data_IF_009966567623
#
_entry.id   IF_009966567623
#
_cell.length_a   1.000
_cell.length_b   1.000
_cell.length_c   1.000
_cell.angle_alpha   90.00
_cell.angle_beta   90.00
_cell.angle_gamma   90.00
#
_symmetry.space_group_name_H-M   'P 1'
#
loop_
_entity.id
_entity.type
_entity.pdbx_description
1 polymer ?
#
# COMPACT_ATOMS: atom_id res chain seq x y z
N UNK A 1 4.53 -11.64 60.61
CA UNK A 1 3.72 -10.57 59.67
C UNK A 1 5.40 -10.08 58.40
N UNK A 2 5.06 -10.76 57.24
CA UNK A 2 6.00 -10.23 56.46
C UNK A 2 5.43 -10.11 55.11
N UNK A 3 5.38 -8.99 54.54
CA UNK A 3 4.51 -8.56 53.46
C UNK A 3 5.58 -8.74 52.56
N UNK A 4 5.55 -9.51 51.67
CA UNK A 4 6.48 -9.15 50.05
C UNK A 4 6.35 -8.01 49.59
N UNK A 5 7.35 -7.34 49.11
CA UNK A 5 7.70 -6.34 48.13
C UNK A 5 7.89 -6.84 46.85
N UNK A 6 7.71 -7.67 46.29
CA UNK A 6 8.16 -7.89 44.81
C UNK A 6 6.59 -7.30 43.85
N UNK A 7 6.92 -6.31 43.61
CA UNK A 7 5.98 -5.53 42.58
C UNK A 7 6.87 -4.43 42.74
N UNK A 8 7.94 -3.90 41.51
CA UNK A 8 8.13 -2.47 40.90
C UNK A 8 9.40 -2.93 39.86
N UNK A 9 9.52 -3.76 38.92
CA UNK A 9 9.97 -3.47 38.34
C UNK A 9 10.35 -2.16 37.37
N UNK A 10 11.44 -1.53 38.15
CA UNK A 10 11.58 -0.14 37.35
C UNK A 10 12.60 -0.26 35.87
N UNK A 11 11.86 -0.14 34.98
CA UNK A 11 12.11 -0.35 33.60
C UNK A 11 13.50 1.22 33.57
N UNK A 12 14.36 0.80 34.20
CA UNK A 12 15.90 1.19 33.88
C UNK A 12 16.15 1.49 32.30
N UNK A 13 16.10 2.36 31.54
CA UNK A 13 16.34 2.28 30.37
C UNK A 13 17.83 2.65 30.88
N UNK A 14 18.74 2.00 30.32
CA UNK A 14 20.37 1.99 30.44
C UNK A 14 20.50 2.98 29.73
N UNK A 15 21.18 4.09 30.34
CA UNK A 15 21.66 5.63 29.51
C UNK A 15 22.68 5.46 29.26
N UNK A 16 23.01 5.17 28.21
CA UNK A 16 24.53 4.91 27.14
C UNK A 16 24.61 6.22 26.39
N UNK A 17 25.42 7.21 27.12
CA UNK A 17 25.55 9.35 26.77
C UNK A 17 26.68 8.80 25.06
N UNK A 18 27.32 7.48 25.39
CA UNK A 18 27.56 7.57 24.20
C UNK A 18 27.70 6.92 22.70
N UNK A 19 26.23 6.76 22.78
CA UNK A 19 25.49 5.77 21.31
C UNK A 19 24.72 7.06 20.62
N UNK A 20 24.85 8.07 20.02
CA UNK A 20 24.45 9.09 19.91
C UNK A 20 23.71 9.06 18.43
N UNK A 21 23.07 8.14 18.20
CA UNK A 21 21.70 7.65 16.88
C UNK A 21 21.63 6.02 17.22
N UNK A 22 20.02 6.42 17.39
CA UNK A 22 19.16 5.10 17.70
C UNK A 22 19.34 4.23 16.18
N UNK A 23 19.97 2.95 16.84
CA UNK A 23 20.88 1.85 16.06
C UNK A 23 20.16 1.19 15.09
N UNK A 24 19.20 1.66 14.20
CA UNK A 24 18.49 1.01 13.23
C UNK A 24 17.70 0.54 13.63
N UNK A 25 16.92 0.48 14.80
CA UNK A 25 16.35 -0.65 15.34
C UNK A 25 14.81 -0.03 15.98
N UNK A 26 13.82 -0.41 15.18
CA UNK A 26 12.04 0.07 16.28
C UNK A 26 11.86 -1.60 16.90
N UNK A 27 11.39 -1.28 17.87
CA UNK A 27 10.30 -2.71 18.35
C UNK A 27 8.93 -2.42 18.45
N UNK A 28 8.24 -3.31 17.98
CA UNK A 28 6.75 -3.17 18.00
C UNK A 28 5.98 -3.59 18.92
N UNK A 29 4.49 -3.54 18.89
CA UNK A 29 4.20 -4.00 20.80
C UNK A 29 4.25 -5.41 20.78
N UNK A 30 4.30 -6.25 19.62
CA UNK A 30 4.51 -7.49 19.88
C UNK A 30 5.95 -7.86 20.65
N UNK A 31 6.46 -7.10 20.79
CA UNK A 31 7.95 -7.24 21.30
C UNK A 31 8.93 -7.32 20.21
N UNK A 32 8.83 -7.49 18.77
CA UNK A 32 9.48 -7.88 17.61
C UNK A 32 10.68 -6.49 16.99
N UNK A 33 11.50 -6.86 16.96
CA UNK A 33 12.26 -5.79 16.42
C UNK A 33 12.81 -5.71 15.18
N UNK A 34 11.91 -4.67 14.43
CA UNK A 34 12.18 -4.46 13.01
C UNK A 34 13.54 -3.73 12.98
N UNK A 35 14.65 -3.60 11.49
CA UNK A 35 15.54 -3.03 11.61
C UNK A 35 14.60 -1.38 10.73
N UNK A 36 14.97 -0.69 11.07
CA UNK A 36 14.72 0.57 10.42
C UNK A 36 14.44 0.62 8.74
N UNK A 37 16.44 0.08 8.22
CA UNK A 37 16.27 0.24 6.98
C UNK A 37 15.44 -1.07 6.27
N UNK A 38 15.08 -1.97 6.87
CA UNK A 38 13.89 -3.33 6.51
C UNK A 38 12.48 -2.80 6.09
N UNK A 39 12.08 -1.38 7.02
CA UNK A 39 10.83 -1.29 7.04
C UNK A 39 9.88 -1.04 5.79
N UNK A 40 8.86 -0.98 5.82
CA UNK A 40 8.23 -0.34 4.44
C UNK A 40 7.87 0.67 4.30
N UNK A 41 7.53 1.63 3.58
CA UNK A 41 7.37 2.81 3.62
C UNK A 41 5.81 3.40 4.14
N UNK A 42 5.17 2.40 3.85
CA UNK A 42 3.76 2.25 4.77
C UNK A 42 4.20 1.93 6.40
N UNK A 43 5.43 1.11 6.84
CA UNK A 43 5.98 1.12 8.57
C UNK A 43 6.06 2.70 8.72
N UNK A 44 6.91 3.10 8.06
CA UNK A 44 7.66 4.52 8.50
C UNK A 44 6.42 5.34 8.42
N UNK A 45 5.38 5.28 7.73
CA UNK A 45 4.53 6.55 7.49
C UNK A 45 3.68 6.32 9.02
N UNK A 46 3.29 5.51 9.28
CA UNK A 46 2.28 4.94 10.51
C UNK A 46 3.21 4.99 11.83
N UNK A 47 4.82 5.11 11.77
CA UNK A 47 5.64 5.10 13.01
C UNK A 47 5.75 6.22 12.94
N UNK A 48 5.77 7.46 11.89
CA UNK A 48 5.67 8.79 11.93
C UNK A 48 4.77 9.14 12.89
N UNK A 49 3.36 8.92 12.40
CA UNK A 49 1.92 9.41 12.85
C UNK A 49 2.03 8.47 14.64
N UNK A 50 2.11 7.57 15.03
CA UNK A 50 2.44 7.41 16.43
C UNK A 50 3.54 8.10 17.21
N UNK A 51 4.50 8.60 16.49
CA UNK A 51 5.84 8.99 17.35
C UNK A 51 5.12 10.55 17.23
N UNK A 52 4.59 11.22 16.59
CA UNK A 52 4.01 12.43 16.81
C UNK A 52 2.83 12.43 17.62
N UNK A 53 1.98 11.54 17.96
CA UNK A 53 0.85 12.04 17.96
C UNK A 53 0.80 11.09 19.77
N UNK A 54 2.42 10.44 20.32
CA UNK A 54 2.77 10.23 21.45
C UNK A 54 3.66 11.99 22.16
N UNK A 55 4.22 12.52 20.84
CA UNK A 55 4.85 13.27 21.55
C UNK A 55 3.64 14.58 22.30
N UNK A 56 2.68 14.69 21.33
CA UNK A 56 1.62 15.53 21.50
C UNK A 56 1.00 15.14 22.92
N UNK A 57 0.89 13.56 23.34
CA UNK A 57 0.11 13.39 24.65
C UNK A 57 1.47 12.78 26.02
N UNK A 58 2.43 13.18 25.24
CA UNK A 58 3.81 13.28 26.64
C UNK A 58 3.37 14.27 27.94
N UNK A 59 3.49 13.52 28.93
CA UNK A 59 3.05 14.23 29.98
C UNK A 59 4.28 14.83 30.60
N UNK A 60 6.06 14.29 30.44
CA UNK A 60 7.44 14.89 30.44
C UNK A 60 7.82 15.41 29.00
N UNK A 61 8.26 16.24 29.25
CA UNK A 61 9.58 16.69 28.06
C UNK A 61 10.14 16.33 27.49
N UNK A 62 11.01 15.75 28.35
CA UNK A 62 12.00 14.54 27.80
C UNK A 62 11.68 12.82 26.83
N UNK A 63 9.86 13.05 27.37
CA UNK A 63 9.61 11.50 26.78
C UNK A 63 9.14 12.43 25.50
N UNK A 64 8.51 13.37 25.02
CA UNK A 64 7.68 14.63 24.36
C UNK A 64 9.55 14.01 23.27
N UNK A 65 10.19 15.13 23.63
CA UNK A 65 11.55 15.43 22.88
C UNK A 65 11.44 14.31 22.23
N UNK A 66 12.33 12.78 22.99
CA UNK A 66 12.50 11.56 22.25
C UNK A 66 11.66 11.14 21.22
N UNK A 67 10.34 11.44 21.18
CA UNK A 67 9.38 10.98 20.47
C UNK A 67 9.44 11.48 19.52
N UNK A 68 9.71 13.28 19.46
CA UNK A 68 9.63 14.05 18.16
C UNK A 68 11.31 13.61 17.57
N UNK A 69 12.66 13.22 18.01
CA UNK A 69 13.82 12.76 17.62
C UNK A 69 13.18 11.43 16.73
N UNK A 70 12.73 10.68 17.11
CA UNK A 70 12.02 9.39 16.46
C UNK A 70 11.41 9.73 15.50
N UNK A 71 10.68 10.48 15.15
CA UNK A 71 9.68 11.19 14.08
C UNK A 71 10.50 11.44 13.05
N UNK A 72 11.83 12.81 13.69
CA UNK A 72 12.95 13.00 12.48
C UNK A 72 13.62 12.00 11.90
N UNK A 73 14.12 11.20 12.76
CA UNK A 73 15.02 9.82 11.82
C UNK A 73 13.80 9.20 10.95
N UNK A 74 12.34 9.07 11.37
CA UNK A 74 11.69 8.21 10.02
C UNK A 74 11.35 9.50 9.09
N UNK A 75 11.07 10.71 9.16
CA UNK A 75 11.36 11.52 8.15
C UNK A 75 12.36 11.47 7.16
N UNK A 76 13.23 11.30 7.92
CA UNK A 76 14.90 11.58 7.38
C UNK A 76 14.83 9.87 6.42
N UNK A 77 14.35 9.07 6.62
CA UNK A 77 14.71 7.91 5.85
C UNK A 77 13.66 7.71 4.83
N UNK A 78 12.12 8.24 5.53
CA UNK A 78 11.12 7.79 4.33
C UNK A 78 11.66 8.90 2.94
N UNK A 79 12.30 10.39 3.01
CA UNK A 79 12.55 11.04 2.09
C UNK A 79 13.74 10.76 1.39
N UNK A 80 14.45 10.28 2.06
CA UNK A 80 15.58 9.12 1.53
C UNK A 80 15.34 8.18 0.49
N UNK A 81 14.04 7.09 0.98
CA UNK A 81 13.26 6.21 0.16
C UNK A 81 12.55 7.10 -1.12
N UNK A 82 11.71 7.99 -0.76
CA UNK A 82 11.29 8.62 -2.04
C UNK A 82 11.78 9.90 -2.91
N UNK A 83 13.13 9.68 -2.65
CA UNK A 83 13.95 10.27 -3.84
C UNK A 83 14.61 9.37 -4.61
N UNK A 84 15.02 7.99 -4.09
CA UNK A 84 15.03 6.91 -5.00
C UNK A 84 13.85 6.23 -5.46
N UNK A 85 13.19 7.11 -6.20
CA UNK A 85 12.29 6.54 -7.61
C UNK A 85 13.02 5.37 -7.95
N UNK A 86 12.81 4.02 -7.72
CA UNK A 86 12.79 2.95 -8.31
C UNK A 86 12.60 3.02 -9.52
N UNK A 87 13.15 3.62 -10.55
CA UNK A 87 12.79 2.99 -12.12
C UNK A 87 12.28 1.70 -12.00
N UNK A 88 10.83 1.35 -12.55
CA UNK A 88 10.03 0.56 -12.58
C UNK A 88 11.07 -0.02 -13.91
N UNK A 89 11.92 -1.21 -13.57
CA UNK A 89 12.46 -2.15 -14.48
C UNK A 89 11.25 -1.73 -15.87
N UNK A 90 11.56 -1.52 -16.95
CA UNK A 90 10.97 -1.40 -18.42
C UNK A 90 10.20 -2.54 -18.55
N UNK A 91 8.96 -2.82 -18.00
CA UNK A 91 7.79 -3.77 -17.90
C UNK A 91 8.17 -4.50 -19.57
N UNK A 92 8.23 -6.09 -19.25
CA UNK A 92 8.19 -6.81 -20.55
C UNK A 92 6.94 -6.57 -21.54
N UNK A 93 7.13 -6.09 -22.48
CA UNK A 93 6.26 -6.13 -23.52
C UNK A 93 5.47 -7.02 -22.99
N UNK A 94 4.02 -6.54 -23.04
CA UNK A 94 2.57 -7.56 -22.63
C UNK A 94 2.50 -8.22 -24.01
N UNK A 95 2.87 -9.58 -23.54
CA UNK A 95 2.67 -10.67 -25.02
C UNK A 95 1.36 -10.40 -25.41
N UNK A 96 1.46 -10.78 -26.87
CA UNK A 96 0.09 -10.54 -28.08
C UNK A 96 -0.91 -11.11 -27.15
N UNK A 97 -2.29 -10.28 -26.88
CA UNK A 97 -3.13 -11.14 -26.56
C UNK A 97 -3.75 -12.21 -27.59
N UNK A 98 -3.86 -13.16 -27.14
CA UNK A 98 -4.62 -15.03 -28.48
C UNK A 98 -5.70 -14.68 -28.27
N UNK A 99 -6.32 -15.03 -29.69
CA UNK A 99 -7.47 -15.21 -30.08
C UNK A 99 -8.33 -13.81 -30.36
N UNK A 100 -9.20 -13.85 -30.66
CA UNK A 100 -10.32 -13.04 -30.84
C UNK A 100 -11.29 -12.48 -29.83
N UNK A 101 -10.47 -10.79 -30.32
CA UNK A 101 -12.00 -10.13 -29.36
C UNK A 101 -13.08 -9.18 -29.96
N UNK A 102 -13.40 -9.16 -29.33
CA UNK A 102 -15.33 -8.32 -29.19
C UNK A 102 -15.32 -7.26 -28.43
N UNK A 103 -15.65 -5.87 -29.13
CA UNK A 103 -15.78 -4.73 -28.24
C UNK A 103 -17.27 -4.93 -27.45
N UNK A 104 -17.42 -4.48 -26.28
CA UNK A 104 -18.41 -4.60 -25.48
C UNK A 104 -18.72 -3.20 -25.03
N UNK A 105 -19.86 -2.57 -24.51
CA UNK A 105 -20.44 -1.67 -24.01
C UNK A 105 -21.20 -2.40 -22.18
N UNK A 106 -20.49 -1.53 -21.10
CA UNK A 106 -20.41 -2.14 -19.72
C UNK A 106 -21.95 -1.19 -19.82
N UNK A 107 -22.79 -1.47 -18.64
CA UNK A 107 -23.80 -0.82 -18.23
C UNK A 107 -23.32 0.53 -17.64
N UNK A 108 -22.27 0.84 -17.16
CA UNK A 108 -21.20 2.47 -16.91
C UNK A 108 -21.03 3.34 -18.03
N UNK A 109 -21.35 2.81 -19.08
CA UNK A 109 -21.49 3.20 -20.63
C UNK A 109 -19.98 3.01 -21.13
N UNK A 110 -18.52 2.71 -20.53
CA UNK A 110 -17.85 2.46 -21.05
C UNK A 110 -17.76 1.43 -22.03
N UNK A 111 -16.79 1.70 -23.01
CA UNK A 111 -16.54 0.79 -24.26
C UNK A 111 -14.76 -0.51 -23.80
N UNK A 112 -14.90 -1.52 -23.68
CA UNK A 112 -13.71 -2.88 -23.59
C UNK A 112 -13.73 -3.47 -24.46
N UNK A 113 -12.36 -4.19 -24.29
CA UNK A 113 -12.57 -5.25 -24.97
C UNK A 113 -12.29 -6.71 -24.63
N UNK A 114 -13.06 -7.36 -24.79
CA UNK A 114 -13.20 -8.82 -23.98
C UNK A 114 -12.58 -10.10 -25.49
N UNK A 115 -11.77 -10.82 -24.88
CA UNK A 115 -12.27 -12.46 -25.43
C UNK A 115 -13.26 -13.34 -25.56
N UNK A 116 -13.51 -13.49 -27.09
CA UNK A 116 -14.70 -14.27 -27.49
C UNK A 116 -14.55 -15.69 -26.15
N UNK A 117 -13.68 -16.11 -25.93
CA UNK A 117 -13.58 -17.13 -25.29
C UNK A 117 -14.00 -16.56 -23.78
N UNK A 118 -13.49 -15.91 -23.33
CA UNK A 118 -14.30 -15.63 -21.90
C UNK A 118 -15.39 -15.43 -22.03
N UNK A 119 -15.99 -14.66 -23.06
CA UNK A 119 -17.40 -14.47 -23.28
C UNK A 119 -18.24 -15.27 -23.09
N UNK A 120 -17.60 -16.72 -24.38
CA UNK A 120 -18.30 -17.98 -23.74
C UNK A 120 -18.26 -18.54 -22.57
N UNK A 121 -17.47 -18.23 -21.86
CA UNK A 121 -17.33 -19.06 -20.92
C UNK A 121 -18.17 -18.64 -19.62
N UNK A 122 -18.70 -17.05 -20.07
CA UNK A 122 -19.67 -16.29 -18.95
C UNK A 122 -18.80 -15.36 -18.63
N UNK A 123 -17.82 -14.67 -18.67
CA UNK A 123 -16.54 -14.01 -18.77
C UNK A 123 -16.77 -13.09 -19.37
N UNK A 124 -16.09 -11.55 -18.50
CA UNK A 124 -15.90 -10.18 -19.52
C UNK A 124 -17.22 -10.01 -19.63
N UNK A 125 -18.29 -9.92 -18.62
CA UNK A 125 -19.48 -9.13 -19.26
C UNK A 125 -19.77 -7.98 -18.24
N UNK A 126 -18.59 -7.27 -17.73
CA UNK A 126 -18.62 -6.06 -16.84
C UNK A 126 -16.77 -5.09 -17.16
N UNK A 127 -16.40 -4.25 -17.28
CA UNK A 127 -15.20 -3.76 -17.90
C UNK A 127 -14.82 -3.42 -16.81
N UNK A 128 -14.85 -3.41 -15.29
CA UNK A 128 -14.06 -3.63 -13.70
C UNK A 128 -14.55 -4.33 -12.71
N UNK A 129 -13.73 -5.09 -12.13
CA UNK A 129 -13.85 -5.58 -11.38
C UNK A 129 -15.04 -5.00 -9.93
N UNK A 130 -15.35 -3.81 -9.91
CA UNK A 130 -16.22 -2.98 -9.18
C UNK A 130 -17.75 -2.93 -9.73
N UNK A 131 -17.60 -2.57 -11.53
CA UNK A 131 -18.79 -3.19 -12.11
C UNK A 131 -19.30 -4.54 -12.35
N UNK A 132 -18.57 -5.68 -12.13
CA UNK A 132 -18.89 -6.80 -11.78
C UNK A 132 -19.56 -7.32 -10.27
N UNK A 133 -18.90 -6.44 -9.38
CA UNK A 133 -19.24 -6.52 -8.01
C UNK A 133 -21.08 -5.71 -8.05
N UNK A 134 -20.86 -4.33 -9.11
CA UNK A 134 -22.12 -3.83 -8.80
C UNK A 134 -23.72 -4.54 -9.68
N UNK A 135 -22.76 -5.21 -10.63
CA UNK A 135 -24.19 -6.44 -11.52
C UNK A 135 -24.23 -7.35 -10.03
N UNK A 136 -23.73 -7.90 -9.91
CA UNK A 136 -23.76 -8.83 -8.62
C UNK A 136 -24.65 -8.68 -7.43
N UNK A 137 -24.61 -7.25 -6.91
CA UNK A 137 -25.16 -6.96 -5.59
C UNK A 137 -26.72 -6.10 -6.29
N UNK A 138 -26.77 -5.34 -6.93
CA UNK A 138 -27.86 -4.44 -7.32
C UNK A 138 -28.55 -4.92 -8.81
N UNK A 139 -28.04 -6.15 -9.45
CA UNK A 139 -28.88 -6.71 -10.54
C UNK A 139 -28.89 -5.75 -11.87
N UNK A 140 -27.66 -4.85 -12.41
CA UNK A 140 -27.95 -4.47 -13.18
C UNK A 140 -27.25 -5.13 -14.51
N UNK A 141 -28.04 -4.90 -15.85
CA UNK A 141 -27.44 -5.67 -16.93
C UNK A 141 -26.15 -5.96 -17.54
N UNK A 142 -25.66 -6.89 -17.66
CA UNK A 142 -24.61 -7.55 -18.56
C UNK A 142 -24.32 -6.42 -19.78
N UNK A 143 -22.61 -6.03 -19.95
CA UNK A 143 -22.37 -5.83 -20.81
C UNK A 143 -23.02 -6.03 -22.09
N UNK A 144 -23.12 -5.07 -23.44
CA UNK A 144 -23.82 -5.89 -24.53
C UNK A 144 -22.93 -5.60 -25.45
N UNK A 145 -22.36 -6.75 -26.31
CA UNK A 145 -21.67 -6.47 -27.79
C UNK A 145 -22.06 -5.39 -28.89
N UNK A 146 -20.91 -4.70 -28.56
CA UNK A 146 -21.36 -2.90 -30.13
C UNK A 146 -20.58 -3.64 -31.10
N UNK A 147 -21.45 -3.63 -32.33
CA UNK A 147 -20.55 -3.56 -33.55
C UNK A 147 -19.76 -2.49 -33.54
N UNK A 148 -18.47 -2.43 -33.79
CA UNK A 148 -17.61 -0.96 -33.72
C UNK A 148 -17.95 -1.22 -34.90
N UNK A 149 -17.79 0.09 -35.37
CA UNK A 149 -18.04 0.12 -36.99
C UNK A 149 -16.91 0.26 -37.41
N UNK A 150 -16.66 -0.56 -38.69
CA UNK A 150 -15.24 -0.55 -39.41
C UNK A 150 -14.63 1.16 -39.86
N UNK A 151 -14.05 1.48 -38.88
CA UNK A 151 -12.90 2.37 -38.81
C UNK A 151 -11.83 2.00 -39.76
N UNK A 152 -11.93 1.93 -41.14
CA UNK A 152 -10.65 1.83 -41.97
C UNK A 152 -9.75 1.30 -41.15
N UNK A 153 -9.44 0.08 -42.01
CA UNK A 153 -7.86 -0.25 -42.43
C UNK A 153 -7.13 0.84 -43.08
N UNK A 154 -6.54 1.99 -42.27
CA UNK A 154 -5.43 2.87 -42.81
C UNK A 154 -4.53 2.06 -43.86
N UNK A 155 -4.64 2.23 -45.05
CA UNK A 155 -3.39 1.33 -46.39
C UNK A 155 -2.19 2.47 -45.77
N UNK A 156 -1.34 2.02 -45.09
CA UNK A 156 0.31 2.09 -44.94
C UNK A 156 0.89 1.52 -46.80
N UNK A 157 0.67 2.68 -47.72
CA UNK A 157 1.74 2.62 -48.41
C UNK A 157 2.93 3.26 -48.05
#
# INVERSE_FOLDING_TARGET
MGQGSDSCGGWEVLYDPLTDVPDGYWEMASGEQIKIADMTVRHLRNVIRLCKSKAECANFTGDADRWSEWADVFERELHGRSTIVRATAPGVPPEPKRGTTATMRCHCGRHYEAREADLKRGWGKSCSKHCAAVRREFGRPAAKRVKTPKSQAMEAV
#
